data_IF_914896193985
#
_entry.id   IF_914896193985
#
_cell.length_a   1.000
_cell.length_b   1.000
_cell.length_c   1.000
_cell.angle_alpha   90.00
_cell.angle_beta   90.00
_cell.angle_gamma   90.00
#
_symmetry.space_group_name_H-M   'P 1'
#
loop_
_entity.id
_entity.type
_entity.pdbx_description
1 polymer ?
#
# COMPACT_ATOMS: atom_id res chain seq x y z
N UNK A 1 40.84 0.22 14.23
CA UNK A 1 39.16 0.24 14.74
C UNK A 1 38.30 0.61 13.53
N UNK A 2 37.13 -0.70 13.70
CA UNK A 2 36.38 -0.63 12.50
C UNK A 2 35.44 0.59 12.85
N UNK A 3 35.87 1.38 11.96
CA UNK A 3 34.50 2.71 12.29
C UNK A 3 33.69 2.21 11.86
N UNK A 4 32.54 2.03 13.46
CA UNK A 4 31.46 1.39 13.33
C UNK A 4 30.07 2.33 12.61
N UNK A 5 29.35 1.97 11.61
CA UNK A 5 28.62 2.75 11.01
C UNK A 5 27.32 2.75 10.88
N UNK A 6 26.57 3.43 11.24
CA UNK A 6 25.02 3.96 11.89
C UNK A 6 24.06 2.98 11.37
N UNK A 7 24.21 2.23 9.78
CA UNK A 7 23.40 1.49 8.96
C UNK A 7 23.80 -0.06 9.99
N UNK A 8 25.24 -0.40 10.54
CA UNK A 8 25.46 -1.59 11.03
C UNK A 8 24.35 -1.70 12.26
N UNK A 9 23.99 -0.92 12.99
CA UNK A 9 22.94 -0.75 14.13
C UNK A 9 21.73 -0.57 13.53
N UNK A 10 21.43 -0.82 12.68
CA UNK A 10 19.35 -0.48 12.18
C UNK A 10 19.00 -1.42 12.62
N UNK A 11 19.02 -3.05 13.68
CA UNK A 11 18.22 -3.60 14.17
C UNK A 11 18.51 -3.35 15.12
N UNK A 12 19.34 -2.30 16.32
CA UNK A 12 19.14 -1.96 17.21
C UNK A 12 18.03 -0.79 17.41
N UNK A 13 18.50 -0.28 15.72
CA UNK A 13 17.37 1.24 16.08
C UNK A 13 15.67 0.21 15.47
N UNK A 14 15.46 -0.64 15.85
CA UNK A 14 13.72 -1.26 15.38
C UNK A 14 13.11 -0.60 16.65
N UNK A 15 13.27 -0.19 17.52
CA UNK A 15 12.62 0.67 18.98
C UNK A 15 12.11 -0.96 20.08
N UNK A 16 12.82 -2.29 19.82
CA UNK A 16 12.51 -3.02 20.88
C UNK A 16 13.10 -3.24 21.66
N UNK A 17 14.07 -2.80 22.04
CA UNK A 17 14.34 -1.88 23.31
C UNK A 17 14.45 -0.79 23.53
N UNK A 18 13.83 -0.09 24.48
CA UNK A 18 13.89 1.24 25.01
C UNK A 18 15.44 1.83 24.98
N UNK A 19 15.62 2.93 23.96
CA UNK A 19 16.58 3.37 24.20
C UNK A 19 16.98 4.54 25.63
N UNK A 20 17.90 4.96 25.68
CA UNK A 20 18.75 5.68 26.93
C UNK A 20 18.95 6.96 26.73
N UNK A 21 18.59 8.31 26.96
CA UNK A 21 18.88 9.53 26.46
C UNK A 21 19.83 10.06 27.31
N UNK A 22 20.55 10.88 27.57
CA UNK A 22 21.23 11.82 28.32
C UNK A 22 21.57 13.39 27.45
N UNK A 23 21.12 14.28 28.49
CA UNK A 23 21.37 16.01 27.73
C UNK A 23 22.41 16.09 29.09
N UNK A 24 22.38 17.51 29.08
CA UNK A 24 23.01 18.21 30.33
C UNK A 24 22.08 19.61 30.03
N UNK A 25 21.99 20.03 31.36
CA UNK A 25 21.50 21.99 31.00
C UNK A 25 22.85 22.65 31.01
N UNK A 26 22.45 23.87 30.96
CA UNK A 26 23.37 25.03 30.93
C UNK A 26 24.75 24.89 32.21
N UNK A 27 23.94 24.72 33.21
CA UNK A 27 25.22 24.31 34.22
C UNK A 27 25.84 23.21 34.63
N UNK A 28 25.42 22.62 33.46
CA UNK A 28 26.09 21.30 33.37
C UNK A 28 26.03 20.07 33.96
N UNK A 29 24.72 20.25 34.81
CA UNK A 29 24.15 18.92 35.45
C UNK A 29 23.00 17.70 34.37
N UNK A 30 23.37 16.50 34.66
CA UNK A 30 22.99 15.68 33.91
C UNK A 30 21.42 15.64 33.56
N UNK A 31 20.93 15.01 33.11
CA UNK A 31 19.39 14.55 32.88
C UNK A 31 19.45 13.13 32.06
N UNK A 32 18.91 12.20 32.02
CA UNK A 32 18.83 10.64 32.07
C UNK A 32 17.29 11.03 31.62
N UNK A 33 16.80 10.02 30.80
CA UNK A 33 15.86 9.67 30.34
C UNK A 33 15.50 8.17 29.39
N UNK A 34 14.35 7.32 29.75
CA UNK A 34 14.31 6.31 28.26
C UNK A 34 13.51 6.75 27.30
N UNK A 35 13.71 6.81 25.65
CA UNK A 35 12.88 6.83 24.83
C UNK A 35 12.57 5.87 24.39
N UNK A 36 11.02 5.70 23.76
CA UNK A 36 10.76 4.62 23.26
C UNK A 36 11.62 4.36 22.03
N UNK A 37 11.83 4.95 21.44
CA UNK A 37 12.49 4.66 20.07
C UNK A 37 13.49 5.86 19.42
N UNK A 38 14.74 5.80 18.79
CA UNK A 38 15.78 6.04 17.96
C UNK A 38 15.70 5.34 16.47
N UNK A 39 15.02 6.40 15.11
CA UNK A 39 14.76 5.93 14.16
C UNK A 39 16.05 6.06 13.02
N UNK A 40 16.45 5.26 12.56
CA UNK A 40 17.04 5.23 11.42
C UNK A 40 17.11 6.49 10.64
N UNK A 41 17.81 7.74 9.99
CA UNK A 41 17.35 8.14 9.05
C UNK A 41 18.19 7.99 7.50
N UNK A 42 19.35 8.57 7.70
CA UNK A 42 20.40 8.35 6.74
C UNK A 42 21.72 7.85 7.18
N UNK A 43 22.52 7.92 7.01
CA UNK A 43 24.25 7.19 7.50
C UNK A 43 24.80 7.99 8.49
N UNK A 44 24.17 9.15 8.64
CA UNK A 44 24.81 10.40 9.77
C UNK A 44 23.59 10.85 10.46
N UNK A 45 22.36 10.23 10.15
CA UNK A 45 21.23 11.02 10.97
C UNK A 45 20.15 10.09 11.66
N UNK A 46 19.98 10.53 12.83
CA UNK A 46 18.85 9.62 13.53
C UNK A 46 18.13 10.89 14.00
N UNK A 47 16.63 10.51 13.93
CA UNK A 47 15.51 11.25 14.51
C UNK A 47 14.99 10.36 15.97
N UNK A 48 14.81 11.24 16.81
CA UNK A 48 14.08 11.23 17.97
C UNK A 48 13.01 11.67 18.87
N UNK A 49 12.12 10.80 19.52
CA UNK A 49 10.63 11.00 19.52
C UNK A 49 10.36 11.87 20.14
N UNK A 50 9.68 13.43 20.17
CA UNK A 50 9.43 14.66 21.06
C UNK A 50 8.17 13.95 21.40
N UNK A 51 7.94 13.76 22.44
CA UNK A 51 6.51 13.72 23.16
C UNK A 51 6.43 14.48 24.56
N UNK A 52 6.87 14.58 25.73
CA UNK A 52 6.26 14.79 26.52
C UNK A 52 7.76 15.41 27.62
N UNK A 53 9.41 15.47 27.22
CA UNK A 53 10.11 15.85 27.97
C UNK A 53 10.84 17.59 27.88
N UNK A 54 10.40 17.85 28.95
CA UNK A 54 10.12 19.70 29.67
C UNK A 54 11.82 19.62 29.56
N UNK A 55 12.51 18.70 30.64
CA UNK A 55 14.18 19.53 30.44
C UNK A 55 14.60 19.04 29.58
N UNK A 56 14.47 17.74 28.94
CA UNK A 56 15.50 17.22 27.77
C UNK A 56 15.63 18.63 26.94
N UNK A 57 14.30 18.92 26.24
CA UNK A 57 13.85 19.32 25.05
C UNK A 57 14.45 21.15 26.01
N UNK A 58 14.55 21.35 26.57
CA UNK A 58 15.24 22.75 27.21
C UNK A 58 16.93 22.58 27.50
N UNK A 59 17.16 20.90 27.87
CA UNK A 59 18.74 20.97 27.58
C UNK A 59 19.09 21.11 26.17
N UNK A 60 18.25 20.14 25.47
CA UNK A 60 18.80 20.77 23.87
C UNK A 60 18.33 21.63 23.09
N UNK A 61 17.65 22.55 23.29
CA UNK A 61 17.77 24.17 22.54
C UNK A 61 18.98 24.99 23.57
N UNK A 62 19.31 24.69 24.70
CA UNK A 62 20.56 25.38 25.26
C UNK A 62 21.74 24.69 24.60
N UNK A 63 22.32 23.85 24.80
CA UNK A 63 23.19 22.69 24.54
C UNK A 63 23.64 22.05 22.92
N UNK A 64 22.19 21.86 22.25
CA UNK A 64 22.25 20.79 21.18
C UNK A 64 22.56 19.80 21.18
N UNK A 65 23.34 18.77 22.11
CA UNK A 65 24.13 17.95 22.43
C UNK A 65 23.58 17.17 23.57
N UNK A 66 23.20 15.57 22.86
CA UNK A 66 22.47 14.57 23.68
C UNK A 66 23.87 13.08 23.12
N UNK A 67 23.53 12.15 24.00
CA UNK A 67 24.06 11.24 24.69
C UNK A 67 22.97 9.67 24.20
N UNK A 68 22.56 9.04 23.59
CA UNK A 68 21.88 8.09 23.36
C UNK A 68 22.71 6.62 23.22
N UNK A 69 22.19 5.79 24.54
CA UNK A 69 22.52 4.19 24.67
C UNK A 69 21.71 3.60 23.76
N UNK A 70 21.83 2.49 22.53
CA UNK A 70 20.91 1.67 22.08
C UNK A 70 21.23 0.27 22.55
N UNK A 71 20.79 -0.59 22.54
CA UNK A 71 20.62 -1.92 22.37
C UNK A 71 20.18 -2.87 21.80
N UNK A 72 20.71 -3.74 21.00
CA UNK A 72 20.34 -4.77 20.17
C UNK A 72 19.79 -5.96 20.71
N UNK A 73 18.39 -5.69 20.31
CA UNK A 73 17.35 -7.14 20.71
C UNK A 73 17.74 -8.34 20.64
N UNK A 74 18.80 -8.78 19.77
CA UNK A 74 19.46 -9.70 18.92
C UNK A 74 20.58 -9.95 20.32
N UNK A 75 21.61 -9.32 20.01
CA UNK A 75 22.79 -9.40 20.51
C UNK A 75 22.75 -9.08 21.45
N UNK A 76 21.94 -8.51 22.40
CA UNK A 76 21.98 -7.59 23.53
C UNK A 76 23.82 -6.93 23.65
N UNK A 77 24.17 -6.43 22.22
CA UNK A 77 25.20 -5.47 22.06
C UNK A 77 24.62 -3.93 22.59
N UNK A 78 25.54 -3.08 22.84
CA UNK A 78 25.25 -1.84 23.56
C UNK A 78 25.77 -0.88 22.81
N UNK A 79 25.50 0.06 22.27
CA UNK A 79 26.25 1.37 21.36
C UNK A 79 25.98 2.34 21.82
N UNK A 80 26.57 3.29 22.26
CA UNK A 80 26.75 5.08 22.74
C UNK A 80 26.80 5.72 21.05
N UNK A 81 26.01 6.79 20.43
CA UNK A 81 26.23 7.48 19.66
C UNK A 81 25.91 8.79 20.54
N UNK A 82 27.14 9.86 19.72
CA UNK A 82 26.79 11.37 20.50
C UNK A 82 26.47 11.99 19.40
N UNK A 83 25.12 12.85 19.55
CA UNK A 83 24.59 13.68 19.01
C UNK A 83 24.34 15.14 18.72
N UNK A 84 24.61 15.77 17.71
CA UNK A 84 23.88 17.20 17.77
C UNK A 84 22.68 17.09 16.85
N UNK A 85 21.68 17.57 17.86
CA UNK A 85 19.99 18.63 17.71
C UNK A 85 20.65 19.25 16.43
N UNK A 86 19.42 19.63 14.96
CA UNK A 86 19.39 20.27 14.17
C UNK A 86 18.28 20.82 14.49
N UNK A 87 17.15 20.26 13.77
CA UNK A 87 15.76 20.55 13.98
C UNK A 87 14.56 19.95 14.31
N UNK A 88 13.42 20.06 14.67
CA UNK A 88 12.37 19.32 14.70
C UNK A 88 11.30 19.16 14.05
N UNK A 89 10.84 18.35 12.68
CA UNK A 89 9.80 18.25 11.89
C UNK A 89 8.52 17.81 12.65
N UNK A 90 7.27 18.17 12.48
CA UNK A 90 6.19 17.97 13.03
C UNK A 90 5.28 17.94 12.31
N UNK A 91 5.77 17.12 11.02
CA UNK A 91 5.19 16.63 9.93
C UNK A 91 6.11 16.58 8.87
N UNK A 92 5.37 15.45 7.60
CA UNK A 92 6.03 14.96 6.30
C UNK A 92 6.42 13.54 6.39
N UNK A 93 7.29 13.22 5.74
CA UNK A 93 7.36 11.58 5.48
C UNK A 93 8.15 11.03 7.26
N UNK A 94 8.96 11.67 7.67
CA UNK A 94 9.82 11.25 8.46
C UNK A 94 8.83 11.27 10.10
N UNK A 95 8.05 12.38 9.99
CA UNK A 95 6.93 12.61 11.38
C UNK A 95 6.19 11.38 10.98
N UNK A 96 5.44 11.17 9.61
CA UNK A 96 4.33 10.20 10.06
C UNK A 96 4.69 8.62 10.02
N UNK A 97 5.86 8.81 9.53
CA UNK A 97 6.75 6.95 9.73
C UNK A 97 6.98 6.72 11.37
N UNK A 98 7.54 7.73 11.94
CA UNK A 98 7.80 7.51 13.41
C UNK A 98 6.63 7.61 14.11
N UNK A 99 5.89 8.35 13.47
CA UNK A 99 4.57 8.28 14.26
C UNK A 99 3.70 6.82 14.64
N UNK A 100 4.15 6.21 13.21
CA UNK A 100 3.30 4.81 12.96
C UNK A 100 3.46 3.75 13.46
N UNK A 101 5.28 3.98 13.85
CA UNK A 101 6.09 2.97 14.30
C UNK A 101 5.95 3.32 15.91
N UNK A 102 5.63 4.59 16.44
CA UNK A 102 5.39 4.57 17.78
C UNK A 102 4.14 4.48 18.26
N UNK A 103 2.93 4.41 17.40
CA UNK A 103 1.34 3.78 17.36
C UNK A 103 2.08 2.31 18.00
N UNK A 104 2.67 1.96 17.25
CA UNK A 104 3.04 0.59 17.03
C UNK A 104 3.53 -0.13 18.31
N UNK A 105 4.58 0.75 18.75
CA UNK A 105 4.95 0.25 20.31
C UNK A 105 4.02 0.69 21.68
N UNK A 106 3.37 1.70 21.74
CA UNK A 106 1.74 2.10 22.27
C UNK A 106 0.99 0.70 22.79
N UNK A 107 0.88 0.28 21.75
CA UNK A 107 -0.24 -0.54 21.70
C UNK A 107 0.40 -1.89 22.29
N UNK A 108 1.60 -2.03 21.97
CA UNK A 108 2.04 -3.69 22.83
C UNK A 108 2.64 -3.25 24.07
N UNK A 109 2.72 -2.19 24.58
CA UNK A 109 3.20 -1.73 25.95
C UNK A 109 1.68 -1.07 26.82
N UNK A 110 0.99 -1.46 26.08
CA UNK A 110 -0.50 -1.06 27.04
C UNK A 110 -0.44 0.66 27.34
N UNK A 111 0.13 1.69 26.85
CA UNK A 111 -0.07 2.53 26.64
C UNK A 111 -0.67 3.28 25.69
N UNK A 112 -1.60 3.23 25.23
CA UNK A 112 -2.67 3.92 24.58
C UNK A 112 -2.96 4.66 24.47
N UNK A 113 -3.06 6.18 23.60
CA UNK A 113 -3.21 7.48 23.85
C UNK A 113 -2.49 8.09 25.02
N UNK A 114 -1.68 7.29 25.25
CA UNK A 114 -0.52 8.67 26.71
C UNK A 114 0.79 8.78 25.31
N UNK A 115 0.98 7.71 24.39
CA UNK A 115 1.69 8.16 23.43
C UNK A 115 1.78 9.38 22.47
N UNK A 116 1.58 10.45 22.63
CA UNK A 116 1.39 11.26 21.41
C UNK A 116 2.85 12.02 20.81
N UNK A 117 3.11 11.64 19.56
CA UNK A 117 4.27 12.17 19.25
C UNK A 117 3.81 13.52 18.59
N UNK A 118 4.83 15.03 19.26
CA UNK A 118 5.02 16.10 19.13
C UNK A 118 5.61 16.63 17.74
N UNK A 119 6.69 15.74 17.64
CA UNK A 119 7.42 16.41 17.13
C UNK A 119 8.51 14.66 16.97
N UNK A 120 9.59 15.05 15.61
CA UNK A 120 10.48 13.83 15.53
C UNK A 120 11.88 14.81 15.39
N UNK A 121 12.53 14.99 16.27
CA UNK A 121 14.08 15.79 16.84
C UNK A 121 14.89 14.66 15.82
N UNK A 122 15.46 16.00 14.76
CA UNK A 122 16.37 15.14 14.04
C UNK A 122 17.84 15.47 14.41
N UNK A 123 18.79 14.63 14.68
CA UNK A 123 19.90 14.61 15.11
C UNK A 123 20.87 14.16 14.08
N UNK A 124 22.65 14.97 14.26
CA UNK A 124 23.50 14.41 13.10
C UNK A 124 24.32 13.57 14.39
N UNK A 125 25.14 12.80 14.33
CA UNK A 125 25.51 11.56 14.46
C UNK A 125 27.31 11.97 14.30
N UNK A 126 27.36 12.29 15.18
CA UNK A 126 29.00 12.52 15.99
C UNK A 126 30.02 11.55 15.73
N UNK A 127 29.31 10.45 16.85
CA UNK A 127 30.85 9.30 17.12
C UNK A 127 29.68 8.21 17.38
N UNK A 128 30.51 7.14 17.20
CA UNK A 128 29.22 5.91 18.22
C UNK A 128 30.40 4.91 18.45
N UNK A 129 30.28 4.28 19.66
CA UNK A 129 31.28 3.53 20.94
C UNK A 129 30.38 2.38 20.57
N UNK A 130 31.13 1.14 20.72
CA UNK A 130 30.71 0.09 21.20
C UNK A 130 30.75 -0.14 23.18
N UNK A 131 29.69 0.15 23.75
CA UNK A 131 29.84 0.34 25.18
C UNK A 131 29.86 -1.38 25.88
N UNK A 132 29.30 -2.10 25.18
CA UNK A 132 28.73 -3.79 25.60
C UNK A 132 28.90 -4.26 24.11
N UNK A 133 30.13 -5.03 23.76
CA UNK A 133 29.99 -6.25 22.78
C UNK A 133 28.58 -7.05 23.16
N UNK A 134 28.49 -7.74 21.89
CA UNK A 134 27.22 -9.05 21.49
C UNK A 134 27.75 -10.23 22.46
N UNK A 135 26.98 -10.14 23.38
CA UNK A 135 26.25 -11.35 24.29
C UNK A 135 25.80 -12.54 23.78
N UNK A 136 25.07 -12.26 22.79
CA UNK A 136 23.93 -13.32 21.81
C UNK A 136 24.61 -13.78 20.49
N UNK A 137 24.43 -14.63 19.99
CA UNK A 137 24.64 -14.72 18.60
C UNK A 137 23.34 -14.73 17.79
N UNK A 138 23.23 -13.60 16.76
CA UNK A 138 21.83 -13.61 16.03
C UNK A 138 21.25 -14.94 15.67
N UNK A 139 20.43 -15.33 15.44
CA UNK A 139 19.85 -16.64 14.66
C UNK A 139 20.36 -16.50 13.05
N UNK A 140 20.90 -17.88 12.75
CA UNK A 140 21.41 -17.52 11.29
C UNK A 140 20.15 -17.41 10.39
N UNK A 141 20.51 -15.91 9.75
CA UNK A 141 19.71 -15.25 8.77
C UNK A 141 19.75 -16.21 7.49
N UNK A 142 18.50 -17.46 7.29
CA UNK A 142 18.39 -18.57 6.07
C UNK A 142 18.85 -18.10 4.69
N UNK A 143 18.11 -16.68 4.69
CA UNK A 143 17.43 -15.89 3.43
C UNK A 143 18.01 -14.60 3.46
N UNK A 144 19.00 -14.39 1.91
CA UNK A 144 19.56 -13.15 1.89
C UNK A 144 18.47 -12.31 0.84
N UNK A 145 17.75 -11.40 1.59
CA UNK A 145 16.95 -10.54 0.96
C UNK A 145 17.05 -9.69 -0.08
N UNK A 146 18.58 -9.12 -0.84
CA UNK A 146 19.24 -8.87 -1.75
C UNK A 146 19.24 -9.78 -2.77
N UNK A 147 19.71 -11.11 -2.52
CA UNK A 147 18.96 -12.67 -3.61
C UNK A 147 18.05 -12.52 -4.11
N UNK A 148 16.89 -12.27 -2.98
CA UNK A 148 14.90 -12.74 -3.18
C UNK A 148 14.86 -11.69 -3.96
N UNK A 149 15.36 -10.30 -3.76
CA UNK A 149 14.87 -8.81 -4.30
C UNK A 149 15.46 -8.91 -5.86
N UNK A 150 16.92 -9.47 -6.46
CA UNK A 150 17.17 -9.60 -7.60
C UNK A 150 16.55 -11.03 -8.17
N UNK A 151 16.32 -11.68 -7.74
CA UNK A 151 15.40 -13.66 -8.55
C UNK A 151 14.13 -12.65 -9.13
N UNK A 152 13.41 -11.82 -7.91
CA UNK A 152 11.96 -11.46 -7.76
C UNK A 152 12.08 -10.03 -9.39
N UNK A 153 13.18 -9.19 -9.33
CA UNK A 153 13.36 -8.20 -10.35
C UNK A 153 13.44 -8.87 -11.87
N UNK A 154 14.55 -10.05 -11.89
CA UNK A 154 14.55 -10.53 -13.04
C UNK A 154 13.59 -11.49 -13.68
N UNK A 155 12.66 -12.13 -12.64
CA UNK A 155 11.20 -12.59 -13.10
C UNK A 155 10.53 -11.86 -13.57
N UNK A 156 10.26 -10.81 -13.04
CA UNK A 156 9.40 -9.65 -13.33
C UNK A 156 9.66 -9.13 -14.93
N UNK A 157 11.18 -8.67 -15.39
CA UNK A 157 11.65 -8.03 -16.30
C UNK A 157 11.35 -8.53 -17.51
N UNK A 158 10.87 -9.87 -17.77
CA UNK A 158 10.45 -10.71 -18.61
C UNK A 158 8.83 -10.76 -19.41
N UNK A 159 7.82 -10.04 -18.35
CA UNK A 159 6.54 -9.84 -18.35
C UNK A 159 6.15 -9.17 -19.63
N UNK A 160 5.38 -9.31 -20.25
CA UNK A 160 4.74 -8.36 -21.02
C UNK A 160 3.31 -7.98 -21.10
N UNK A 161 2.71 -8.34 -19.66
CA UNK A 161 1.06 -8.00 -19.67
C UNK A 161 1.38 -7.41 -18.05
N UNK A 162 0.31 -6.87 -18.00
CA UNK A 162 -0.02 -6.03 -16.72
C UNK A 162 -0.27 -6.85 -15.74
N UNK A 163 -1.13 -7.69 -15.98
CA UNK A 163 -2.07 -8.53 -14.64
C UNK A 163 -1.01 -9.79 -14.30
N UNK A 164 -0.26 -10.19 -16.00
CA UNK A 164 0.51 -11.46 -15.37
C UNK A 164 1.75 -10.92 -14.15
N UNK A 165 2.12 -9.66 -14.60
CA UNK A 165 3.27 -9.12 -14.10
C UNK A 165 2.77 -8.74 -12.38
N UNK A 166 1.58 -7.92 -12.01
CA UNK A 166 1.26 -7.58 -10.95
C UNK A 166 0.67 -9.25 -10.19
N UNK A 167 0.40 -10.04 -10.45
CA UNK A 167 0.21 -11.74 -9.78
C UNK A 167 1.70 -12.41 -9.88
N UNK A 168 2.32 -11.82 -10.35
CA UNK A 168 4.06 -12.80 -10.37
C UNK A 168 4.95 -12.10 -8.98
N UNK A 169 4.56 -10.66 -9.26
CA UNK A 169 5.14 -9.52 -8.44
C UNK A 169 4.83 -10.53 -7.19
N UNK A 170 3.65 -10.53 -6.61
CA UNK A 170 3.10 -11.25 -5.46
C UNK A 170 3.24 -12.56 -5.20
N UNK A 171 3.50 -13.48 -6.21
CA UNK A 171 3.54 -15.10 -5.99
C UNK A 171 5.53 -14.95 -5.30
N UNK A 172 6.54 -14.06 -6.26
CA UNK A 172 7.29 -13.85 -5.81
C UNK A 172 7.65 -13.23 -4.53
N UNK A 173 7.02 -12.69 -4.44
CA UNK A 173 6.87 -12.11 -2.56
C UNK A 173 6.89 -13.40 -1.67
N UNK A 174 5.91 -14.02 -1.92
CA UNK A 174 5.47 -15.66 -1.04
C UNK A 174 6.85 -16.44 -1.40
N UNK A 175 6.93 -16.89 -2.73
CA UNK A 175 8.52 -17.56 -2.39
C UNK A 175 9.80 -17.48 -2.34
N UNK A 176 10.21 -16.03 -2.93
CA UNK A 176 11.48 -15.37 -2.78
C UNK A 176 11.39 -15.15 -0.99
N UNK A 177 10.75 -14.07 -0.82
CA UNK A 177 10.90 -13.49 0.93
C UNK A 177 9.77 -14.55 1.78
N UNK A 178 8.86 -15.15 1.54
CA UNK A 178 8.17 -15.82 2.17
C UNK A 178 7.05 -14.76 2.94
N UNK A 179 6.73 -14.10 1.73
CA UNK A 179 5.33 -13.05 2.52
C UNK A 179 4.46 -13.48 2.03
N UNK A 180 3.61 -14.43 2.75
CA UNK A 180 2.50 -14.92 2.55
C UNK A 180 1.00 -13.91 1.93
N UNK A 181 1.34 -12.99 2.79
CA UNK A 181 0.13 -12.33 2.49
C UNK A 181 0.54 -10.90 2.28
N UNK A 182 0.09 -10.59 0.96
CA UNK A 182 0.00 -9.52 -0.09
C UNK A 182 -0.71 -8.57 -0.97
N UNK A 183 -0.83 -7.62 -1.15
CA UNK A 183 -1.48 -6.96 -2.33
C UNK A 183 -1.03 -5.82 -2.80
N UNK A 184 -1.29 -5.35 -4.78
CA UNK A 184 -0.68 -4.19 -5.23
C UNK A 184 -2.43 -3.46 -5.34
N UNK A 185 -2.57 -1.95 -5.03
CA UNK A 185 -3.27 -1.32 -4.91
C UNK A 185 -3.10 -0.07 -5.76
N UNK A 186 -3.73 0.28 -6.84
CA UNK A 186 -3.62 1.80 -7.97
C UNK A 186 -4.03 2.96 -7.21
N UNK A 187 -3.49 3.81 -7.75
CA UNK A 187 -4.22 5.09 -7.30
C UNK A 187 -5.16 5.46 -8.28
N UNK A 188 -6.65 6.28 -7.88
CA UNK A 188 -8.11 6.70 -8.62
C UNK A 188 -7.26 7.87 -8.84
N UNK A 189 -6.85 8.87 -9.63
CA UNK A 189 -6.09 9.85 -10.30
C UNK A 189 -7.04 11.28 -9.58
N UNK A 190 -8.67 11.08 -9.32
CA UNK A 190 -9.70 12.21 -9.74
C UNK A 190 -9.90 12.02 -8.12
N UNK A 191 -10.04 10.72 -7.04
CA UNK A 191 -11.04 10.67 -5.87
C UNK A 191 -9.71 10.72 -4.62
N UNK A 192 -8.02 10.81 -4.86
CA UNK A 192 -7.34 10.73 -4.28
C UNK A 192 -7.56 9.46 -3.03
N UNK A 193 -8.05 8.01 -4.12
CA UNK A 193 -8.56 6.29 -3.46
C UNK A 193 -6.93 5.95 -4.08
N UNK A 194 -6.88 4.83 -3.12
CA UNK A 194 -6.45 3.11 -3.82
C UNK A 194 -7.42 2.18 -4.12
N UNK A 195 -7.51 1.42 -4.85
CA UNK A 195 -8.05 0.37 -5.05
C UNK A 195 -7.48 -0.79 -5.31
N UNK A 196 -7.60 -2.24 -4.61
CA UNK A 196 -6.70 -3.51 -4.71
C UNK A 196 -6.96 -4.04 -6.26
N UNK A 197 -6.16 -3.78 -7.11
CA UNK A 197 -5.96 -4.31 -8.43
C UNK A 197 -5.43 -5.73 -8.15
N UNK A 198 -4.59 -6.93 -7.09
CA UNK A 198 -4.41 -8.07 -7.03
C UNK A 198 -4.03 -8.04 -5.53
N UNK A 199 -4.04 -9.18 -5.14
CA UNK A 199 -3.71 -10.46 -3.54
C UNK A 199 -3.60 -11.36 -3.87
N UNK A 200 -2.88 -11.49 -2.64
CA UNK A 200 -1.78 -13.03 -2.52
C UNK A 200 -2.15 -13.44 -1.01
N UNK A 201 -2.59 -14.86 -0.95
CA UNK A 201 -2.60 -15.60 0.32
C UNK A 201 -4.20 -15.42 1.52
N UNK A 202 -5.23 -14.21 0.76
CA UNK A 202 -5.81 -13.94 1.69
C UNK A 202 -7.28 -15.27 1.28
N UNK A 203 -7.91 -14.64 2.46
CA UNK A 203 -9.47 -15.89 2.24
C UNK A 203 -10.25 -15.36 1.15
N UNK A 204 -10.38 -14.01 0.90
CA UNK A 204 -10.98 -13.51 -0.49
C UNK A 204 -9.66 -12.31 -1.37
N UNK A 205 -10.13 -12.10 -2.29
CA UNK A 205 -9.15 -11.18 -3.09
C UNK A 205 -9.24 -10.12 -2.46
N UNK A 206 -10.71 -9.34 -2.36
CA UNK A 206 -11.13 -7.89 -2.00
C UNK A 206 -10.81 -7.04 -3.15
N UNK A 207 -10.49 -8.02 -4.35
CA UNK A 207 -10.34 -7.29 -5.88
C UNK A 207 -11.19 -5.67 -6.19
N UNK A 208 -11.08 -4.95 -5.79
CA UNK A 208 -11.50 -3.39 -6.00
C UNK A 208 -11.96 -2.93 -4.84
N UNK A 209 -12.00 -3.26 -3.30
CA UNK A 209 -11.94 -2.65 -2.37
C UNK A 209 -10.72 -1.22 -2.44
N UNK A 210 -11.52 -0.08 -1.48
CA UNK A 210 -10.92 0.91 -1.92
C UNK A 210 -10.48 1.51 -0.36
N UNK A 211 -9.23 2.38 -0.69
CA UNK A 211 -8.50 2.46 0.67
C UNK A 211 -8.47 4.41 0.49
N UNK A 212 -8.96 5.26 1.09
CA UNK A 212 -8.54 6.46 1.17
C UNK A 212 -6.99 6.97 1.26
N UNK A 213 -6.71 7.94 0.47
CA UNK A 213 -5.70 8.76 0.71
C UNK A 213 -5.23 9.26 2.61
N UNK A 214 -4.52 8.57 3.16
CA UNK A 214 -4.27 9.18 4.80
C UNK A 214 -4.97 8.13 5.69
N UNK A 215 -5.66 7.40 4.87
CA UNK A 215 -6.29 5.93 6.04
C UNK A 215 -5.39 4.86 6.25
N UNK A 216 -5.36 4.85 7.32
CA UNK A 216 -4.36 3.54 7.80
C UNK A 216 -3.10 3.32 6.89
N UNK A 217 -2.01 2.31 7.35
CA UNK A 217 -0.65 2.57 6.71
C UNK A 217 -0.74 2.65 5.46
N UNK A 218 -1.60 1.74 4.51
CA UNK A 218 -1.63 2.34 3.16
C UNK A 218 -2.05 3.67 2.55
N UNK A 219 -3.10 3.92 3.06
CA UNK A 219 -3.45 5.54 2.51
C UNK A 219 -2.69 6.59 3.42
N UNK A 220 -1.63 6.17 4.25
CA UNK A 220 -0.63 7.43 4.76
C UNK A 220 0.44 7.43 3.91
N UNK A 221 0.96 6.16 3.69
CA UNK A 221 2.36 6.13 2.47
C UNK A 221 2.12 6.45 1.33
N UNK A 222 0.85 6.18 0.84
CA UNK A 222 0.28 7.11 -0.37
C UNK A 222 0.06 8.46 -0.27
N UNK A 223 -0.11 9.40 0.35
CA UNK A 223 -0.20 10.71 1.04
C UNK A 223 0.93 10.88 1.28
N UNK A 224 1.99 10.27 1.46
CA UNK A 224 3.39 10.90 2.20
C UNK A 224 3.95 10.53 1.38
N UNK A 225 4.07 9.36 0.14
CA UNK A 225 4.61 9.16 -0.77
C UNK A 225 6.45 8.44 0.06
N UNK A 226 5.83 7.63 1.32
CA UNK A 226 7.08 6.82 2.03
C UNK A 226 6.50 5.42 2.59
N UNK A 227 7.26 4.60 2.83
CA UNK A 227 6.99 3.33 3.27
C UNK A 227 6.78 3.76 4.71
N UNK A 228 5.68 2.89 5.16
CA UNK A 228 4.70 3.12 6.49
C UNK A 228 4.77 1.49 6.90
N UNK A 229 5.67 1.16 8.18
CA UNK A 229 5.58 -0.16 8.59
C UNK A 229 5.40 0.07 9.95
N UNK A 230 5.20 -1.00 10.44
CA UNK A 230 4.29 -1.38 11.77
C UNK A 230 4.62 -2.75 12.33
N UNK A 231 5.76 -3.01 13.35
CA UNK A 231 6.23 -4.24 13.85
C UNK A 231 5.25 -4.46 14.81
N UNK A 232 4.08 -4.22 15.43
CA UNK A 232 3.34 -4.57 16.42
C UNK A 232 1.95 -4.20 16.30
N UNK A 233 0.73 -5.21 15.87
CA UNK A 233 -0.44 -4.92 16.14
C UNK A 233 -1.28 -3.32 16.67
N UNK A 234 -1.80 -2.23 16.16
CA UNK A 234 -2.43 -1.10 16.50
C UNK A 234 -4.15 -1.01 16.10
N UNK A 235 -4.38 -0.52 17.50
CA UNK A 235 -5.88 -0.31 16.64
C UNK A 235 -5.85 1.35 16.04
N UNK A 236 -4.93 2.27 16.03
CA UNK A 236 -4.89 3.68 15.50
C UNK A 236 -4.48 3.01 13.93
N UNK A 237 -4.07 2.15 13.39
CA UNK A 237 -3.44 2.41 12.30
C UNK A 237 -4.68 0.79 11.43
N UNK A 238 -5.74 0.26 11.89
CA UNK A 238 -6.55 -0.46 11.35
C UNK A 238 -7.29 -0.14 10.12
N UNK A 239 -7.44 -0.62 9.25
CA UNK A 239 -8.09 0.04 7.85
C UNK A 239 -10.05 -0.32 8.21
N UNK A 240 -9.97 1.20 7.94
CA UNK A 240 -11.52 1.88 8.12
C UNK A 240 -12.76 0.82 8.42
N UNK A 241 -12.52 -0.42 7.22
CA UNK A 241 -13.71 -1.28 7.59
C UNK A 241 -14.30 -1.60 8.78
N UNK A 242 -13.44 -1.57 9.85
CA UNK A 242 -14.03 -2.09 11.23
C UNK A 242 -15.07 -1.14 11.59
N UNK A 243 -14.78 0.50 11.86
CA UNK A 243 -15.40 1.55 12.19
C UNK A 243 -16.65 1.66 11.18
N UNK A 244 -16.84 1.36 9.76
CA UNK A 244 -18.09 1.25 9.13
C UNK A 244 -18.76 -0.08 9.47
N UNK A 245 -18.47 -1.11 9.24
CA UNK A 245 -18.55 -2.21 9.81
C UNK A 245 -19.40 -2.22 11.43
N UNK A 246 -18.66 -1.60 12.27
CA UNK A 246 -19.17 -1.30 13.48
C UNK A 246 -20.40 -0.49 13.22
N UNK A 247 -20.42 0.89 12.87
CA UNK A 247 -21.45 1.98 12.96
C UNK A 247 -23.02 1.01 11.83
N UNK A 248 -22.52 0.07 11.06
CA UNK A 248 -23.35 -0.84 10.19
C UNK A 248 -23.90 -1.91 11.20
N UNK A 249 -22.98 -2.38 11.73
CA UNK A 249 -24.10 -3.30 12.89
C UNK A 249 -24.95 -2.79 13.90
N UNK A 250 -24.05 -1.24 14.05
CA UNK A 250 -25.03 -0.54 15.28
C UNK A 250 -26.14 0.09 14.28
N UNK A 251 -26.57 0.10 13.11
CA UNK A 251 -27.62 0.29 12.37
C UNK A 251 -28.17 2.08 12.37
N UNK A 252 -26.38 2.83 12.36
CA UNK A 252 -26.71 4.13 12.51
C UNK A 252 -26.92 4.45 10.90
N UNK A 253 -26.55 4.16 9.89
CA UNK A 253 -26.48 4.93 8.31
C UNK A 253 -27.29 3.77 7.76
N UNK A 254 -28.75 4.62 7.05
CA UNK A 254 -29.89 3.68 6.32
C UNK A 254 -29.59 3.53 4.80
N UNK A 255 -28.20 4.06 4.63
CA UNK A 255 -28.36 3.38 3.02
C UNK A 255 -27.01 4.13 2.80
N UNK A 256 -26.11 2.53 2.01
CA UNK A 256 -24.91 2.55 1.45
C UNK A 256 -24.54 2.40 0.49
N UNK A 257 -23.56 2.58 -0.06
CA UNK A 257 -23.49 1.28 -1.43
C UNK A 257 -22.35 0.19 -1.54
N UNK A 258 -23.09 -1.08 -2.01
CA UNK A 258 -22.27 -2.40 -1.52
C UNK A 258 -20.77 -2.09 -1.68
N UNK A 259 -19.95 -2.01 -0.76
CA UNK A 259 -18.32 -1.35 -0.30
C UNK A 259 -17.83 -3.54 -0.18
N UNK A 260 -16.68 -3.77 -1.37
CA UNK A 260 -16.32 -4.59 -1.61
C UNK A 260 -15.19 -4.78 -0.20
N UNK A 261 -15.86 -6.07 0.66
CA UNK A 261 -14.53 -6.11 1.97
C UNK A 261 -12.70 -5.90 1.26
N UNK A 262 -12.19 -5.46 2.50
CA UNK A 262 -10.90 -5.31 1.87
C UNK A 262 -10.53 -6.88 2.63
N UNK A 263 -9.47 -7.46 2.00
CA UNK A 263 -8.89 -8.65 2.06
C UNK A 263 -8.13 -8.73 3.15
N UNK A 264 -7.47 -7.86 4.25
CA UNK A 264 -7.07 -7.92 4.72
C UNK A 264 -6.98 -9.45 6.08
N UNK A 265 -5.55 -9.39 6.42
CA UNK A 265 -5.81 -10.81 8.04
C UNK A 265 -6.86 -10.02 9.38
N UNK A 266 -7.36 -10.73 9.64
CA UNK A 266 -8.10 -10.62 11.28
C UNK A 266 -7.56 -9.57 11.92
N UNK A 267 -6.42 -10.10 12.44
CA UNK A 267 -5.63 -10.02 13.57
C UNK A 267 -3.93 -9.91 13.46
N UNK A 268 -3.49 -9.00 11.69
CA UNK A 268 -1.87 -8.95 11.79
C UNK A 268 -1.44 -8.42 12.70
N UNK A 269 0.14 -9.11 12.79
CA UNK A 269 0.70 -8.50 13.69
C UNK A 269 1.85 -7.92 13.35
N UNK A 270 2.28 -7.47 12.37
CA UNK A 270 3.03 -6.95 11.70
C UNK A 270 2.71 -6.65 10.28
N UNK A 271 2.57 -5.31 9.42
CA UNK A 271 2.56 -4.70 8.39
C UNK A 271 3.58 -3.81 7.80
N UNK A 272 3.68 -3.72 6.29
CA UNK A 272 4.78 -2.68 5.76
C UNK A 272 3.72 -2.18 4.38
N UNK A 273 3.89 -0.66 4.17
CA UNK A 273 3.00 -0.59 2.90
C UNK A 273 4.29 0.24 2.47
N UNK A 274 4.63 -0.23 0.56
CA UNK A 274 5.69 0.59 0.19
C UNK A 274 5.19 1.00 -1.43
N UNK A 275 5.09 2.65 -1.51
CA UNK A 275 5.11 3.47 -2.36
C UNK A 275 5.64 2.24 -3.59
N UNK A 276 4.66 2.39 -4.63
CA UNK A 276 5.05 2.24 -6.30
C UNK A 276 5.30 3.50 -6.82
N UNK A 277 6.59 4.41 -7.01
CA UNK A 277 6.58 5.46 -7.06
C UNK A 277 7.57 5.84 -8.32
N UNK A 278 7.14 6.46 -9.74
CA UNK A 278 8.23 7.34 -10.37
C UNK A 278 8.16 8.59 -10.90
N UNK A 279 9.28 9.10 -10.76
CA UNK A 279 9.52 10.67 -10.91
C UNK A 279 9.12 11.47 -9.99
N UNK A 280 8.78 11.15 -8.78
CA UNK A 280 8.02 11.83 -7.74
C UNK A 280 6.54 11.24 -7.88
N UNK A 281 6.16 10.83 -8.60
CA UNK A 281 4.58 10.46 -8.82
C UNK A 281 4.48 8.62 -8.18
N UNK A 282 3.14 8.47 -7.09
CA UNK A 282 2.43 8.08 -6.72
C UNK A 282 1.75 7.03 -8.34
N UNK A 283 2.28 6.05 -8.04
CA UNK A 283 1.24 4.95 -8.85
C UNK A 283 0.26 3.92 -8.31
N UNK A 284 0.91 3.58 -6.81
CA UNK A 284 0.07 2.86 -6.34
C UNK A 284 0.77 2.07 -5.15
N UNK A 285 0.47 1.51 -3.68
CA UNK A 285 1.14 0.69 -2.85
C UNK A 285 0.91 -0.70 -3.39
N UNK A 286 2.43 -1.49 -2.80
CA UNK A 286 2.82 -2.89 -2.69
C UNK A 286 2.75 -2.60 -1.22
N UNK A 287 1.71 -3.66 -0.38
CA UNK A 287 1.22 -4.03 0.29
C UNK A 287 1.54 -5.07 1.14
N UNK A 288 1.28 -5.41 2.54
CA UNK A 288 1.73 -6.83 3.06
C UNK A 288 1.79 -6.96 4.78
N UNK A 289 1.41 -7.74 4.99
CA UNK A 289 1.33 -8.54 6.43
C UNK A 289 1.62 -9.83 6.74
N UNK A 290 2.00 -9.76 8.01
CA UNK A 290 2.35 -10.83 8.82
C UNK A 290 1.65 -11.13 10.18
N UNK A 291 1.72 -12.15 10.18
CA UNK A 291 0.78 -12.82 11.48
C UNK A 291 2.15 -13.40 12.57
N UNK A 292 3.38 -12.82 12.04
CA UNK A 292 4.78 -12.56 13.42
C UNK A 292 4.60 -11.19 13.70
N UNK A 293 5.04 -10.94 14.35
CA UNK A 293 5.78 -9.43 15.08
C UNK A 293 6.71 -9.32 14.17
N UNK A 294 7.37 -7.87 14.21
CA UNK A 294 8.57 -7.53 13.41
C UNK A 294 8.81 -7.97 12.30
N UNK A 295 8.13 -9.24 11.65
CA UNK A 295 8.04 -9.47 10.63
C UNK A 295 8.79 -8.31 9.51
N UNK A 296 8.33 -7.40 9.39
CA UNK A 296 8.82 -6.27 8.25
C UNK A 296 10.27 -5.14 8.99
N UNK A 297 11.44 -5.41 9.09
CA UNK A 297 12.10 -4.77 9.68
C UNK A 297 13.24 -3.58 8.25
N UNK A 298 14.17 -3.00 8.92
CA UNK A 298 14.44 -1.91 7.94
C UNK A 298 14.96 -2.73 6.58
N UNK A 299 15.74 -4.25 6.74
CA UNK A 299 16.11 -4.71 5.81
C UNK A 299 15.09 -5.26 4.66
N UNK A 300 13.83 -5.94 5.21
CA UNK A 300 12.56 -6.11 4.38
C UNK A 300 12.37 -4.82 4.12
N UNK A 301 11.94 -3.81 4.23
CA UNK A 301 12.12 -2.23 3.68
C UNK A 301 12.91 -2.21 2.49
N UNK A 302 14.00 -2.37 2.59
CA UNK A 302 15.01 -1.91 1.72
C UNK A 302 14.31 -2.74 0.39
N UNK A 303 14.44 -4.27 0.66
CA UNK A 303 14.49 -5.09 -0.64
C UNK A 303 13.34 -4.96 -1.06
N UNK A 304 11.59 -5.01 -0.22
CA UNK A 304 10.97 -4.58 -1.01
C UNK A 304 10.83 -3.22 -1.63
N UNK A 305 11.45 -2.51 -0.99
CA UNK A 305 11.27 -0.88 -2.04
C UNK A 305 12.12 -0.99 -3.32
N UNK A 306 13.03 -2.05 -3.65
CA UNK A 306 13.74 -2.18 -4.93
C UNK A 306 12.89 -2.83 -5.44
N UNK A 307 12.32 -3.75 -5.21
CA UNK A 307 10.68 -4.34 -6.02
C UNK A 307 10.04 -3.45 -6.03
N UNK A 308 9.50 -2.66 -5.35
CA UNK A 308 8.14 -1.35 -5.46
C UNK A 308 8.98 -0.52 -6.52
N UNK A 309 10.26 -0.24 -6.87
CA UNK A 309 10.61 0.55 -7.53
C UNK A 309 10.66 0.35 -8.85
N UNK A 310 11.18 -1.34 -9.18
CA UNK A 310 11.09 -2.09 -10.25
C UNK A 310 10.20 -2.05 -10.72
N UNK A 311 8.96 -2.31 -10.01
CA UNK A 311 7.65 -2.66 -10.37
C UNK A 311 6.68 -1.47 -11.07
N UNK A 312 7.13 -0.40 -10.74
CA UNK A 312 7.15 1.35 -11.33
C UNK A 312 7.30 1.53 -12.50
N UNK A 313 8.84 1.19 -13.03
CA UNK A 313 9.23 1.18 -14.15
C UNK A 313 8.60 -0.17 -15.18
N UNK A 314 8.32 -0.85 -14.44
CA UNK A 314 7.45 -1.99 -15.78
C UNK A 314 6.14 -1.49 -15.85
N UNK A 315 5.32 -0.97 -14.89
CA UNK A 315 3.95 -0.65 -14.84
C UNK A 315 4.30 0.55 -16.19
N UNK A 316 4.94 1.59 -16.35
CA UNK A 316 5.16 2.92 -17.17
C UNK A 316 5.15 2.02 -18.71
N UNK A 317 6.53 0.94 -18.33
CA UNK A 317 6.95 0.40 -20.08
C UNK A 317 5.91 -0.11 -20.54
N UNK A 318 4.74 -0.80 -19.81
CA UNK A 318 4.12 -1.99 -20.28
C UNK A 318 2.47 -1.09 -20.55
N UNK A 319 2.92 0.26 -20.23
CA UNK A 319 1.28 1.09 -20.88
C UNK A 319 2.02 1.78 -21.98
N UNK A 320 2.77 2.43 -22.14
CA UNK A 320 3.93 2.68 -23.36
C UNK A 320 3.39 1.95 -24.10
N UNK A 321 4.00 0.81 -24.72
CA UNK A 321 3.87 -0.38 -25.52
C UNK A 321 2.75 -0.87 -25.91
N UNK A 322 1.76 -0.82 -24.94
CA UNK A 322 0.36 -1.41 -25.66
C UNK A 322 -0.53 -0.30 -26.44
N UNK A 323 0.20 0.74 -26.86
CA UNK A 323 -0.48 1.99 -27.94
C UNK A 323 0.09 2.14 -29.52
N UNK A 324 0.59 0.66 -29.74
CA UNK A 324 1.70 0.47 -30.59
C UNK A 324 1.08 -0.17 -32.02
N UNK A 325 0.36 -1.25 -32.13
CA UNK A 325 0.01 -1.97 -33.05
C UNK A 325 -1.58 -2.71 -33.51
N UNK A 326 -1.69 -2.69 -34.36
CA UNK A 326 -3.44 -3.38 -34.86
C UNK A 326 -2.72 -4.24 -36.38
N UNK A 327 -3.75 -5.54 -36.04
CA UNK A 327 -4.72 -6.17 -37.09
C UNK A 327 -5.05 -7.29 -36.44
N UNK A 328 -6.77 -7.12 -37.07
CA UNK A 328 -7.49 -8.14 -36.04
C UNK A 328 -7.24 -9.82 -36.97
N UNK A 329 -8.15 -10.82 -35.73
CA UNK A 329 -8.28 -12.19 -36.18
C UNK A 329 -9.87 -12.79 -35.81
N UNK A 330 -10.70 -13.13 -36.55
CA UNK A 330 -11.78 -12.85 -36.06
C UNK A 330 -12.32 -14.66 -36.09
N UNK A 331 -12.99 -14.19 -34.89
CA UNK A 331 -13.86 -15.90 -34.60
C UNK A 331 -14.82 -15.53 -33.60
N UNK A 332 -16.40 -16.02 -34.03
CA UNK A 332 -17.44 -15.73 -33.64
C UNK A 332 -18.33 -16.65 -32.87
N UNK A 333 -18.58 -16.36 -31.51
CA UNK A 333 -19.54 -17.03 -30.68
C UNK A 333 -20.48 -16.68 -30.44
N UNK A 334 -21.86 -18.20 -30.19
CA UNK A 334 -23.16 -18.05 -30.50
C UNK A 334 -23.92 -17.55 -28.89
N UNK A 335 -24.46 -17.07 -28.76
CA UNK A 335 -25.21 -16.52 -27.14
C UNK A 335 -26.52 -17.89 -26.74
N UNK A 336 -26.10 -17.99 -25.43
CA UNK A 336 -27.28 -18.90 -25.29
C UNK A 336 -28.73 -18.20 -24.89
N UNK A 337 -29.42 -19.06 -24.71
CA UNK A 337 -31.20 -18.75 -24.59
C UNK A 337 -31.44 -17.29 -23.24
N UNK A 338 -30.72 -17.72 -22.25
CA UNK A 338 -30.67 -17.34 -21.01
C UNK A 338 -30.66 -15.37 -21.15
N UNK A 339 -31.33 -14.66 -20.68
CA UNK A 339 -31.57 -13.04 -20.26
C UNK A 339 -30.74 -12.81 -19.28
N UNK A 340 -29.85 -11.89 -19.48
CA UNK A 340 -29.73 -11.18 -17.77
C UNK A 340 -29.78 -9.75 -17.79
N UNK A 341 -30.10 -9.19 -17.27
CA UNK A 341 -30.77 -7.75 -16.69
C UNK A 341 -29.22 -6.98 -16.10
N UNK A 342 -28.45 -5.63 -16.79
CA UNK A 342 -27.44 -5.14 -16.04
C UNK A 342 -28.04 -3.90 -16.30
N UNK A 343 -27.76 -3.59 -14.65
CA UNK A 343 -28.27 -2.21 -14.37
C UNK A 343 -27.73 -1.03 -13.98
N UNK A 344 -27.30 -0.08 -14.38
CA UNK A 344 -26.67 0.65 -14.55
C UNK A 344 -26.97 1.76 -13.67
N UNK A 345 -26.31 2.28 -12.80
CA UNK A 345 -26.47 3.25 -11.19
C UNK A 345 -26.04 4.92 -11.85
N UNK A 346 -26.14 5.76 -12.44
CA UNK A 346 -25.44 7.05 -13.14
C UNK A 346 -24.86 7.67 -11.32
N UNK A 347 -25.11 7.98 -11.19
CA UNK A 347 -24.60 8.58 -9.43
C UNK A 347 -23.81 7.96 -9.33
N UNK A 348 -23.07 6.95 -9.12
CA UNK A 348 -21.99 6.37 -8.56
C UNK A 348 -21.35 5.48 -9.54
N UNK A 349 -21.74 5.25 -11.02
CA UNK A 349 -21.65 4.52 -11.93
C UNK A 349 -21.54 2.76 -11.47
N UNK A 350 -22.31 2.35 -10.58
CA UNK A 350 -22.80 1.19 -10.20
C UNK A 350 -23.06 0.22 -11.12
N UNK A 351 -22.87 -0.64 -11.10
CA UNK A 351 -23.39 -2.19 -12.19
C UNK A 351 -23.84 -2.79 -11.15
N UNK A 352 -24.66 -3.62 -11.49
CA UNK A 352 -25.42 -5.20 -11.09
C UNK A 352 -25.64 -5.60 -12.23
N UNK A 353 -25.30 -7.44 -12.07
CA UNK A 353 -26.12 -8.29 -12.89
C UNK A 353 -27.33 -9.09 -12.01
N UNK A 354 -28.44 -8.67 -12.98
CA UNK A 354 -29.99 -8.97 -12.11
C UNK A 354 -29.86 -8.25 -10.92
N UNK A 355 -29.75 -8.26 -9.73
CA UNK A 355 -30.38 -7.79 -8.04
C UNK A 355 -28.21 -8.13 -7.65
N UNK A 356 -27.87 -8.77 -7.99
CA UNK A 356 -25.96 -8.76 -8.13
C UNK A 356 -25.47 -7.38 -8.16
N UNK A 357 -24.54 -7.12 -6.97
CA UNK A 357 -23.76 -6.23 -7.11
C UNK A 357 -22.56 -6.88 -8.04
N UNK A 358 -21.72 -6.36 -9.00
CA UNK A 358 -20.36 -6.31 -9.71
C UNK A 358 -19.27 -5.38 -9.10
N UNK A 359 -19.28 -4.20 -9.51
CA UNK A 359 -18.55 -3.32 -9.88
C UNK A 359 -19.04 -1.48 -9.91
N UNK A 360 -18.05 -0.70 -9.45
CA UNK A 360 -18.78 0.33 -9.23
C UNK A 360 -17.63 1.83 -9.86
N UNK A 361 -18.25 2.99 -9.95
CA UNK A 361 -17.03 3.94 -10.52
C UNK A 361 -16.43 3.84 -11.93
N UNK A 362 -15.70 4.22 -12.30
CA UNK A 362 -14.96 4.62 -13.78
C UNK A 362 -14.65 2.82 -14.37
N UNK A 363 -14.67 1.80 -13.38
CA UNK A 363 -14.63 0.26 -14.38
C UNK A 363 -15.86 0.15 -14.69
N UNK A 364 -17.18 0.38 -13.58
CA UNK A 364 -17.97 0.46 -13.93
C UNK A 364 -19.08 1.16 -15.20
N UNK A 365 -18.64 2.08 -15.28
CA UNK A 365 -18.74 2.93 -16.33
C UNK A 365 -17.94 2.45 -17.86
N UNK A 366 -16.95 2.26 -17.74
CA UNK A 366 -16.16 1.44 -18.63
C UNK A 366 -17.00 0.11 -19.11
N UNK A 367 -17.65 -0.69 -18.20
CA UNK A 367 -18.32 -2.22 -18.53
C UNK A 367 -19.65 -1.53 -19.25
N UNK A 368 -20.21 -0.99 -18.54
CA UNK A 368 -21.94 -0.22 -19.35
C UNK A 368 -21.55 0.42 -20.18
N UNK A 369 -20.57 1.11 -20.99
CA UNK A 369 -19.89 1.63 -22.36
C UNK A 369 -19.79 0.49 -23.40
N UNK A 370 -19.54 -0.44 -23.07
CA UNK A 370 -18.82 -1.81 -23.46
C UNK A 370 -20.28 -2.62 -24.02
N UNK A 371 -21.25 -2.98 -22.96
CA UNK A 371 -22.33 -3.61 -23.16
C UNK A 371 -23.35 -2.94 -23.82
N UNK A 372 -23.49 -1.34 -23.91
CA UNK A 372 -24.55 -0.79 -24.61
C UNK A 372 -23.49 -1.23 -25.68
N UNK A 373 -22.82 -0.98 -26.34
CA UNK A 373 -22.24 -0.84 -27.98
C UNK A 373 -22.71 -2.16 -28.07
N UNK A 374 -22.10 -3.23 -27.82
CA UNK A 374 -22.46 -4.56 -27.84
C UNK A 374 -23.88 -4.90 -27.95
N UNK A 375 -24.97 -4.46 -27.22
CA UNK A 375 -26.50 -4.64 -27.28
C UNK A 375 -26.72 -3.84 -28.70
N UNK A 376 -26.07 -2.36 -28.39
CA UNK A 376 -27.11 -1.87 -30.05
C UNK A 376 -26.43 -2.36 -31.55
N UNK A 377 -25.04 -2.43 -31.26
CA UNK A 377 -24.53 -2.83 -32.77
C UNK A 377 -23.89 -4.31 -33.23
N UNK A 378 -24.10 -5.08 -31.94
CA UNK A 378 -23.58 -6.21 -32.32
C UNK A 378 -21.40 -6.56 -31.72
N UNK A 379 -21.10 -5.46 -31.44
CA UNK A 379 -20.11 -5.32 -31.86
C UNK A 379 -19.45 -5.65 -30.42
N UNK A 380 -18.22 -6.61 -30.80
CA UNK A 380 -17.45 -7.46 -29.27
C UNK A 380 -16.40 -6.80 -29.52
N UNK A 381 -15.33 -6.44 -30.05
CA UNK A 381 -13.98 -5.77 -29.92
C UNK A 381 -13.70 -4.47 -29.79
N UNK A 382 -13.02 -4.50 -29.06
CA UNK A 382 -12.62 -3.06 -28.42
C UNK A 382 -11.25 -2.88 -27.95
N UNK A 383 -10.86 -1.54 -28.19
CA UNK A 383 -9.19 -0.85 -28.29
C UNK A 383 -9.48 0.29 -26.61
N UNK A 384 -8.24 -0.47 -25.85
CA UNK A 384 -7.63 1.10 -24.89
C UNK A 384 -7.60 1.92 -25.59
N UNK A 385 -7.10 2.63 -26.63
CA UNK A 385 -7.22 3.39 -27.50
C UNK A 385 -8.44 4.55 -27.57
N UNK A 386 -9.43 3.86 -28.21
CA UNK A 386 -10.92 4.48 -27.80
C UNK A 386 -11.22 4.68 -26.79
N UNK A 387 -11.18 4.00 -25.52
CA UNK A 387 -11.50 4.24 -24.30
C UNK A 387 -11.19 5.55 -23.59
N UNK A 388 -9.69 5.12 -24.28
CA UNK A 388 -8.72 6.45 -23.42
C UNK A 388 -9.39 8.16 -24.24
N UNK A 389 -9.70 8.20 -25.39
CA UNK A 389 -10.46 9.29 -26.04
C UNK A 389 -12.13 9.06 -26.15
N UNK A 390 -13.00 8.04 -24.98
CA UNK A 390 -14.13 8.41 -24.84
C UNK A 390 -14.38 9.88 -24.01
N UNK A 391 -14.63 11.02 -24.21
CA UNK A 391 -15.21 12.13 -23.16
C UNK A 391 -16.31 11.31 -22.37
N UNK A 392 -16.95 10.54 -22.33
CA UNK A 392 -18.21 10.12 -21.73
C UNK A 392 -17.82 9.30 -20.47
N UNK A 393 -16.50 8.61 -20.53
CA UNK A 393 -15.83 7.77 -19.46
C UNK A 393 -15.35 9.32 -18.75
N UNK A 394 -15.21 10.01 -18.71
CA UNK A 394 -14.44 11.13 -17.66
C UNK A 394 -13.42 10.91 -17.59
N UNK A 395 -12.27 9.99 -18.23
CA UNK A 395 -11.12 9.60 -17.94
C UNK A 395 -10.16 10.54 -17.64
N UNK A 396 -9.14 10.73 -17.36
CA UNK A 396 -8.45 11.99 -16.44
C UNK A 396 -7.58 11.98 -17.85
N UNK A 397 -6.97 13.43 -18.34
CA UNK A 397 -6.33 13.89 -19.30
C UNK A 397 -4.99 13.33 -19.76
N UNK A 398 -4.43 12.34 -18.23
CA UNK A 398 -3.26 11.70 -18.86
C UNK A 398 -4.65 10.07 -18.27
N UNK A 399 -5.04 9.36 -19.05
CA UNK A 399 -5.62 8.18 -18.97
C UNK A 399 -4.29 6.91 -18.04
N UNK A 400 -4.11 7.24 -17.30
CA UNK A 400 -2.71 6.94 -16.31
C UNK A 400 -3.08 5.07 -15.73
N UNK A 401 -4.19 4.88 -15.65
CA UNK A 401 -4.98 3.89 -14.81
C UNK A 401 -6.42 2.79 -15.74
N UNK A 402 -6.18 3.49 -17.24
CA UNK A 402 -7.29 2.60 -17.89
C UNK A 402 -6.82 0.97 -17.73
N UNK A 403 -5.53 1.00 -17.60
CA UNK A 403 -5.34 -0.89 -17.89
C UNK A 403 -5.35 -1.46 -16.59
N UNK A 404 -5.15 -0.76 -15.69
CA UNK A 404 -5.51 -1.74 -14.46
C UNK A 404 -7.24 -1.37 -13.73
N UNK A 405 -7.77 -0.97 -14.83
CA UNK A 405 -9.39 -0.95 -13.82
C UNK A 405 -9.91 -1.91 -15.17
N UNK A 406 -9.30 -1.99 -16.31
CA UNK A 406 -9.49 -3.13 -17.52
C UNK A 406 -9.27 -4.70 -16.24
N UNK A 407 -8.14 -4.48 -15.82
CA UNK A 407 -7.50 -5.92 -15.13
C UNK A 407 -8.39 -6.40 -13.86
N UNK A 408 -9.10 -5.11 -13.05
CA UNK A 408 -10.13 -5.02 -11.95
C UNK A 408 -11.23 -5.19 -12.41
N UNK A 409 -11.88 -5.16 -13.82
CA UNK A 409 -12.84 -5.70 -13.92
C UNK A 409 -13.14 -6.66 -14.81
N UNK A 410 -11.71 -7.39 -15.35
CA UNK A 410 -11.83 -8.64 -15.59
C UNK A 410 -11.75 -9.47 -14.63
N UNK A 411 -11.12 -9.09 -13.70
CA UNK A 411 -11.20 -10.16 -12.48
C UNK A 411 -12.22 -10.08 -11.46
N UNK A 412 -13.26 -9.28 -11.35
CA UNK A 412 -14.31 -8.98 -11.09
C UNK A 412 -15.27 -10.14 -11.83
N UNK A 413 -15.16 -10.03 -12.96
CA UNK A 413 -16.24 -10.40 -14.14
C UNK A 413 -15.85 -11.86 -13.85
N UNK A 414 -14.96 -12.41 -13.30
CA UNK A 414 -14.16 -14.03 -13.55
C UNK A 414 -14.09 -14.39 -12.12
N UNK A 415 -14.63 -13.87 -11.19
CA UNK A 415 -14.63 -14.11 -10.06
C UNK A 415 -16.25 -14.30 -9.37
N UNK A 416 -16.72 -13.87 -9.91
CA UNK A 416 -18.17 -13.71 -9.93
C UNK A 416 -19.18 -14.66 -11.13
N UNK A 417 -18.29 -15.37 -12.03
CA UNK A 417 -18.60 -16.16 -13.02
C UNK A 417 -19.90 -15.70 -13.50
N UNK A 418 -19.66 -13.88 -14.21
CA UNK A 418 -20.30 -13.27 -14.80
C UNK A 418 -20.69 -13.96 -16.55
N UNK A 419 -21.97 -13.46 -16.77
CA UNK A 419 -22.36 -13.94 -17.78
C UNK A 419 -21.36 -13.01 -19.11
N UNK A 420 -20.58 -12.16 -18.78
CA UNK A 420 -19.64 -11.54 -19.67
C UNK A 420 -18.60 -11.83 -19.11
N UNK A 421 -17.77 -12.34 -20.13
CA UNK A 421 -15.67 -11.78 -19.94
C UNK A 421 -15.49 -11.03 -20.80
N UNK A 422 -14.44 -10.50 -20.57
CA UNK A 422 -13.36 -9.49 -21.56
C UNK A 422 -12.07 -10.25 -21.47
N UNK A 423 -12.16 -10.56 -22.78
CA UNK A 423 -10.84 -11.90 -23.21
C UNK A 423 -9.71 -10.81 -23.99
N UNK A 424 -8.54 -10.86 -23.44
CA UNK A 424 -7.50 -10.33 -24.45
C UNK A 424 -7.35 -10.86 -25.88
N UNK A 425 -7.56 -9.88 -26.55
CA UNK A 425 -7.67 -10.06 -27.92
C UNK A 425 -6.39 -9.75 -29.12
N UNK A 426 -5.16 -8.93 -27.86
CA UNK A 426 -4.09 -8.86 -28.41
C UNK A 426 -3.73 -7.42 -27.59
N UNK A 427 -2.19 -6.88 -27.75
CA UNK A 427 -2.03 -5.71 -27.37
C UNK A 427 -2.90 -4.41 -27.15
N UNK A 428 -3.48 -3.69 -25.56
CA UNK A 428 -4.19 -2.90 -26.41
C UNK A 428 -5.72 -3.16 -26.39
N UNK A 429 -6.20 -4.08 -26.58
CA UNK A 429 -7.80 -4.72 -27.37
C UNK A 429 -7.88 -5.96 -26.47
N UNK A 430 -9.51 -6.12 -26.22
CA UNK A 430 -10.12 -7.09 -25.82
C UNK A 430 -11.32 -7.35 -26.22
N UNK A 431 -12.07 -8.54 -26.03
CA UNK A 431 -13.37 -8.79 -26.97
C UNK A 431 -13.91 -8.69 -25.88
N UNK A 432 -15.18 -8.15 -25.63
CA UNK A 432 -16.44 -8.74 -24.93
C UNK A 432 -17.63 -9.95 -25.15
N UNK A 433 -17.29 -10.92 -24.45
CA UNK A 433 -17.71 -11.96 -24.65
C UNK A 433 -19.18 -12.42 -23.89
N UNK A 434 -20.50 -12.31 -24.72
CA UNK A 434 -21.32 -12.70 -23.54
C UNK A 434 -22.18 -13.94 -23.51
N UNK A 435 -21.90 -14.48 -22.91
CA UNK A 435 -23.05 -15.50 -22.81
C UNK A 435 -24.28 -16.14 -22.82
N UNK A 436 -24.87 -14.55 -22.52
CA UNK A 436 -26.41 -14.71 -22.61
C UNK A 436 -26.87 -13.21 -23.53
N UNK A 437 -27.96 -13.38 -23.28
CA UNK A 437 -28.62 -12.19 -24.05
C UNK A 437 -28.79 -11.53 -23.02
N UNK A 438 -28.28 -9.48 -23.31
CA UNK A 438 -28.14 -8.67 -22.35
C UNK A 438 -29.19 -8.05 -22.55
N UNK A 439 -29.95 -7.53 -20.99
CA UNK A 439 -31.17 -6.32 -21.30
C UNK A 439 -30.55 -4.95 -20.25
N UNK A 440 -30.23 -3.84 -20.92
CA UNK A 440 -29.70 -2.87 -20.14
C UNK A 440 -30.65 -1.96 -19.63
N UNK A 441 -30.64 -1.91 -18.43
CA UNK A 441 -31.61 -0.84 -17.40
C UNK A 441 -30.61 0.54 -17.08
N UNK A 442 -30.89 1.47 -17.31
CA UNK A 442 -30.25 2.86 -16.79
C UNK A 442 -30.87 2.96 -15.83
N UNK A 443 -30.16 3.00 -14.70
CA UNK A 443 -31.01 3.59 -13.40
C UNK A 443 -30.80 5.76 -12.98
N UNK A 444 -32.03 5.93 -13.09
CA UNK A 444 -32.38 7.62 -12.84
C UNK A 444 -31.90 7.87 -11.27
N UNK A 445 -32.08 9.47 -11.21
CA UNK A 445 -31.36 9.92 -9.59
C UNK A 445 -32.45 9.17 -8.27
N UNK A 446 -33.96 9.00 -8.88
CA UNK A 446 -34.88 8.31 -8.04
C UNK A 446 -34.66 7.10 -8.11
N UNK A 447 -33.93 6.17 -8.71
CA UNK A 447 -34.05 4.62 -8.53
C UNK A 447 -35.21 4.15 -9.71
N UNK A 448 -35.50 5.15 -10.58
CA UNK A 448 -36.86 4.61 -11.52
C UNK A 448 -35.80 4.22 -13.09
N UNK A 449 -36.23 3.07 -13.82
CA UNK A 449 -35.55 3.26 -15.04
C UNK A 449 -35.94 4.12 -16.12
N UNK A 450 -34.93 4.75 -16.42
CA UNK A 450 -34.64 5.62 -17.36
C UNK A 450 -35.01 4.54 -18.71
N UNK A 451 -35.87 5.47 -19.63
CA UNK A 451 -35.95 4.89 -20.98
C UNK A 451 -34.83 5.26 -22.30
N UNK A 452 -34.45 3.86 -21.83
CA UNK A 452 -33.16 3.92 -23.06
C UNK A 452 -33.56 4.82 -24.37
#
# INVERSE_FOLDING_TARGET
MNDLCLEALRGALEGVIPAVLATVDGDGTPNVSMISQVHYVERQQVALSYQFFNKTRRNLMVNRLASVLVTDGTTLAMHRLQLEYRETLTSGPLFETMKAKLAGIASHSGLEGVFRLLGSDLFRVLSIETVSEPVLHPPPNNRSLLSAAQQTCTELAVMSDLDELLDRALHCLDRNFGIAYSMVLMVESHARRLYTVASHGYETSGIGSEVAFGEGVIGVAARENTPIRIGHMTTEYRYGATLMDSARRAGIIAITPVEIPFPGLHAPKSQIAVPISLGGQILGILFAESEEIMAFCYEEEDALRIVASHLAVLLTLLREDEEAVGEPLVQESLPSADTVTIRYHRLDQSIFLDHDYLIKGVAGAILWRLVSEHVQTGRTEFSNRELRLDPSLRLPAHAENLDARLILLRKRLDERDACIRLEKSGRGRFRLLARSQLELEEMGETGQPLAV
#
